data_IF_937149908114
#
_entry.id   IF_937149908114
#
_cell.length_a   1.000
_cell.length_b   1.000
_cell.length_c   1.000
_cell.angle_alpha   90.00
_cell.angle_beta   90.00
_cell.angle_gamma   90.00
#
_symmetry.space_group_name_H-M   'P 1'
#
loop_
_entity.id
_entity.type
_entity.pdbx_description
1 polymer ?
#
# COMPACT_ATOMS: atom_id res chain seq x y z
N UNK A 1 -9.61 11.22 8.25
CA UNK A 1 -9.36 11.38 7.08
C UNK A 1 -8.71 10.90 5.79
N UNK A 2 -9.04 11.16 4.67
CA UNK A 2 -8.73 9.55 3.36
C UNK A 2 -7.51 9.64 3.71
N UNK A 3 -6.04 9.35 4.31
CA UNK A 3 -5.09 8.61 4.52
C UNK A 3 -5.60 7.54 5.67
N UNK A 4 -6.23 7.90 6.82
CA UNK A 4 -6.62 6.84 7.52
C UNK A 4 -7.39 6.23 6.95
N UNK A 5 -8.36 6.15 6.39
CA UNK A 5 -9.85 5.24 6.11
C UNK A 5 -8.86 4.37 4.66
N UNK A 6 -8.25 4.59 4.10
CA UNK A 6 -7.10 4.04 3.42
C UNK A 6 -6.45 2.82 3.97
N UNK A 7 -6.14 2.44 5.54
CA UNK A 7 -5.63 1.60 6.12
C UNK A 7 -6.90 0.87 7.28
N UNK A 8 -7.67 1.16 6.99
CA UNK A 8 -9.14 0.99 7.41
C UNK A 8 -9.07 -1.00 7.31
N UNK A 9 -9.41 -1.51 8.73
CA UNK A 9 -9.57 -2.73 8.54
C UNK A 9 -10.61 -3.29 7.33
N UNK A 10 -12.03 -2.66 6.99
CA UNK A 10 -12.59 -2.97 6.19
C UNK A 10 -12.76 -2.58 4.54
N UNK A 11 -12.05 -4.13 3.88
CA UNK A 11 -12.00 -3.38 2.16
C UNK A 11 -13.13 -2.30 1.87
N UNK A 12 -14.25 -2.84 2.01
CA UNK A 12 -14.99 -1.92 1.41
C UNK A 12 -14.95 0.00 2.02
N UNK A 13 -14.58 0.29 2.90
CA UNK A 13 -13.93 1.72 3.61
C UNK A 13 -12.17 2.10 2.63
N UNK A 14 -11.66 0.81 2.84
CA UNK A 14 -10.22 1.12 1.52
C UNK A 14 -10.42 1.14 0.38
N UNK A 15 -11.60 1.09 -0.39
CA UNK A 15 -12.18 1.14 -1.79
C UNK A 15 -12.68 2.41 -1.92
N UNK A 16 -13.68 2.99 -1.05
CA UNK A 16 -14.25 4.03 -1.14
C UNK A 16 -13.13 5.56 -0.32
N UNK A 17 -12.23 5.05 0.07
CA UNK A 17 -11.09 5.95 0.55
C UNK A 17 -10.64 6.31 -0.53
N UNK A 18 -9.97 4.84 -1.55
CA UNK A 18 -9.00 5.21 -2.69
C UNK A 18 -10.31 5.65 -3.78
N UNK A 19 -11.41 6.11 -4.09
CA UNK A 19 -12.24 6.47 -5.11
C UNK A 19 -12.15 8.27 -4.76
N UNK A 20 -12.54 8.61 -2.82
CA UNK A 20 -12.30 9.12 -2.51
C UNK A 20 -11.27 10.35 -3.26
N UNK A 21 -10.17 9.64 -2.52
CA UNK A 21 -8.40 10.22 -2.99
C UNK A 21 -8.14 10.35 -4.89
N UNK A 22 -9.37 9.75 -5.70
CA UNK A 22 -9.02 9.74 -6.81
C UNK A 22 -10.12 11.40 -7.70
N UNK A 23 -10.95 11.70 -6.30
CA UNK A 23 -11.66 12.93 -6.74
C UNK A 23 -10.88 14.04 -6.36
N UNK A 24 -10.02 13.68 -5.12
CA UNK A 24 -9.14 14.88 -4.13
C UNK A 24 -7.90 14.94 -5.20
N UNK A 25 -7.16 13.99 -5.69
CA UNK A 25 -6.12 14.50 -6.61
C UNK A 25 -6.55 15.20 -7.92
N UNK A 26 -8.14 14.91 -8.38
CA UNK A 26 -8.35 15.72 -9.45
C UNK A 26 -8.73 17.11 -8.88
N UNK A 27 -8.78 17.61 -7.98
CA UNK A 27 -9.28 18.81 -7.42
C UNK A 27 -7.77 19.42 -7.25
N UNK A 28 -6.89 18.50 -6.49
CA UNK A 28 -5.97 19.34 -5.89
C UNK A 28 -4.28 18.65 -6.91
N UNK A 29 -4.46 17.92 -7.97
CA UNK A 29 -3.45 17.74 -8.45
C UNK A 29 -2.29 16.73 -7.54
N UNK A 30 -1.22 16.93 -7.60
CA UNK A 30 0.10 16.18 -6.96
C UNK A 30 0.44 16.58 -5.71
N UNK A 31 -0.75 17.64 -5.66
CA UNK A 31 -0.45 17.70 -4.11
C UNK A 31 -0.96 16.76 -3.03
N UNK A 32 -2.04 16.09 -3.85
CA UNK A 32 -2.84 15.06 -3.24
C UNK A 32 -2.01 13.55 -2.99
N UNK A 33 -1.09 13.69 -3.78
CA UNK A 33 0.28 12.55 -4.06
C UNK A 33 1.25 12.47 -2.81
N UNK A 34 1.54 13.74 -2.72
CA UNK A 34 2.94 14.48 -1.68
C UNK A 34 2.16 13.87 -0.21
N UNK A 35 0.84 14.33 0.45
CA UNK A 35 0.26 13.99 1.33
C UNK A 35 0.09 12.39 1.66
N UNK A 36 -0.35 11.47 0.17
CA UNK A 36 -0.93 10.51 1.41
C UNK A 36 0.16 9.08 0.71
N UNK A 37 0.85 8.94 -0.48
CA UNK A 37 1.51 7.89 -0.67
C UNK A 37 2.99 8.30 0.41
N UNK A 38 3.43 8.93 0.73
CA UNK A 38 4.97 8.92 1.57
C UNK A 38 4.35 8.29 2.98
N UNK A 39 3.19 8.38 3.06
CA UNK A 39 2.70 8.03 4.44
C UNK A 39 2.17 6.48 4.28
N UNK A 40 1.63 5.97 3.43
CA UNK A 40 1.28 4.80 2.68
C UNK A 40 2.93 3.89 2.58
N UNK A 41 3.78 4.39 2.56
CA UNK A 41 4.60 3.72 2.04
C UNK A 41 5.70 3.42 2.97
N UNK A 42 5.72 4.67 4.13
CA UNK A 42 6.23 4.42 5.94
C UNK A 42 5.61 3.65 6.51
N UNK A 43 4.05 3.14 6.06
CA UNK A 43 3.58 1.96 7.02
C UNK A 43 3.75 1.04 6.55
N UNK A 44 3.89 0.86 5.11
CA UNK A 44 4.86 -0.15 4.44
C UNK A 44 5.66 -0.77 4.49
N UNK A 45 6.63 0.13 5.07
CA UNK A 45 8.29 0.01 4.70
C UNK A 45 8.27 -0.34 7.09
N UNK A 46 7.68 0.30 7.59
CA UNK A 46 8.09 0.48 8.89
C UNK A 46 7.76 -1.15 9.29
N UNK A 47 7.23 -2.21 9.21
CA UNK A 47 6.91 -3.47 9.23
C UNK A 47 7.92 -4.37 8.07
N UNK A 48 8.83 -3.69 7.60
CA UNK A 48 9.74 -4.94 6.61
C UNK A 48 10.66 -5.09 7.40
N UNK A 49 11.29 -4.55 8.58
CA UNK A 49 12.19 -4.70 9.40
C UNK A 49 11.42 -5.71 10.50
N UNK A 50 12.08 -6.90 10.15
CA UNK A 50 11.18 -7.81 11.51
C UNK A 50 11.90 -7.42 13.06
N UNK A 51 11.29 -6.70 13.92
CA UNK A 51 11.41 -7.18 14.89
C UNK A 51 11.59 -8.10 15.41
N UNK A 52 12.85 -8.69 16.18
CA UNK A 52 12.95 -9.88 16.31
C UNK A 52 12.36 -10.06 18.03
N UNK A 53 11.02 -9.75 18.00
CA UNK A 53 10.67 -9.89 18.89
C UNK A 53 11.07 -11.81 19.46
N UNK A 54 11.58 -12.04 20.37
CA UNK A 54 11.81 -13.31 20.68
C UNK A 54 10.93 -14.15 21.13
N UNK A 55 10.70 -15.11 20.61
CA UNK A 55 9.88 -16.69 21.48
C UNK A 55 8.49 -16.13 21.93
N UNK A 56 7.31 -16.58 21.49
CA UNK A 56 6.78 -18.03 22.04
C UNK A 56 5.96 -18.69 21.14
N UNK A 57 7.01 -20.15 19.98
CA UNK A 57 6.21 -20.64 19.52
C UNK A 57 5.54 -21.72 20.24
N UNK A 58 4.81 -21.80 21.09
CA UNK A 58 3.78 -22.72 21.53
C UNK A 58 2.21 -22.48 21.19
N UNK A 59 1.99 -23.60 20.34
CA UNK A 59 -0.17 -24.13 20.34
C UNK A 59 -0.34 -23.03 18.95
N UNK A 60 -1.02 -23.65 17.63
CA UNK A 60 -2.17 -24.04 17.52
C UNK A 60 -2.54 -24.36 15.97
N UNK A 61 -2.05 -25.61 15.52
CA UNK A 61 -2.32 -26.52 13.98
C UNK A 61 -3.79 -26.15 14.16
N UNK A 62 -4.35 -24.63 14.07
CA UNK A 62 -6.03 -24.85 13.81
C UNK A 62 -6.01 -23.27 13.15
N UNK A 63 -6.94 -23.42 12.10
CA UNK A 63 -7.34 -22.22 11.40
C UNK A 63 -6.62 -20.70 11.24
N UNK A 64 -5.73 -20.67 11.36
CA UNK A 64 -4.97 -18.85 11.38
C UNK A 64 -5.74 -18.46 10.54
N UNK A 65 -6.63 -17.84 10.69
CA UNK A 65 -6.87 -16.58 10.06
C UNK A 65 -5.69 -15.26 9.68
N UNK A 66 -5.04 -15.40 8.87
CA UNK A 66 -3.89 -14.23 8.81
C UNK A 66 -4.71 -12.90 9.74
N UNK A 67 -3.82 -12.89 10.52
CA UNK A 67 -4.28 -10.83 11.14
C UNK A 67 -3.60 -10.40 10.28
N UNK A 68 -4.57 -9.59 9.47
CA UNK A 68 -4.11 -8.51 8.07
C UNK A 68 -2.90 -7.36 8.97
N UNK A 69 -2.16 -7.31 9.06
CA UNK A 69 -1.01 -5.90 9.43
C UNK A 69 -1.64 -4.60 8.84
N UNK A 70 -0.96 -3.60 9.74
CA UNK A 70 -1.24 -1.99 8.57
C UNK A 70 -0.92 -2.24 7.27
N UNK A 71 0.49 -2.98 7.26
CA UNK A 71 1.73 -2.91 5.89
C UNK A 71 0.70 -4.09 4.77
N UNK A 72 -0.28 -4.95 5.60
CA UNK A 72 -1.39 -5.53 4.16
C UNK A 72 -2.01 -4.12 3.70
N UNK A 73 -2.81 -3.67 4.43
CA UNK A 73 -3.77 -2.80 4.21
C UNK A 73 -3.29 -1.45 3.52
N UNK A 74 -1.91 -1.36 4.16
CA UNK A 74 -1.28 0.05 2.96
C UNK A 74 -0.80 -0.77 1.73
N UNK A 75 -0.21 -1.90 1.98
CA UNK A 75 0.02 -2.23 -0.15
C UNK A 75 -1.32 -2.56 -0.35
N UNK A 76 -2.44 -2.91 -0.13
CA UNK A 76 -3.47 -3.16 -0.59
C UNK A 76 -4.25 -1.78 -1.28
N UNK A 77 -3.83 -0.65 0.08
CA UNK A 77 -4.47 0.71 -0.45
C UNK A 77 -3.74 1.15 -1.44
N UNK A 78 -2.15 0.94 -1.69
CA UNK A 78 -1.59 1.44 -2.55
C UNK A 78 -2.10 1.05 -4.05
N UNK A 79 -2.16 -0.59 -4.17
CA UNK A 79 -2.60 -0.93 -5.27
C UNK A 79 -4.04 -0.43 -5.72
N UNK A 80 -4.88 -0.64 -4.63
CA UNK A 80 -6.31 0.07 -5.24
C UNK A 80 -5.99 2.05 -5.93
N UNK A 81 -5.19 2.51 -5.23
CA UNK A 81 -5.11 3.94 -5.76
C UNK A 81 -3.89 3.95 -7.18
N UNK A 82 -3.70 2.72 -7.34
CA UNK A 82 -2.59 2.48 -8.27
C UNK A 82 -3.21 1.96 -9.55
N UNK A 83 -4.48 1.27 -9.36
CA UNK A 83 -5.86 0.75 -10.69
C UNK A 83 -6.92 1.69 -10.99
N UNK A 84 -6.59 2.81 -10.26
CA UNK A 84 -7.24 4.24 -10.39
C UNK A 84 -6.66 5.43 -11.24
N UNK A 85 -5.29 5.50 -10.82
CA UNK A 85 -4.05 6.30 -11.23
C UNK A 85 -2.67 6.03 -11.48
N UNK A 86 -2.32 4.39 -11.83
CA UNK A 86 -1.63 4.14 -12.17
C UNK A 86 -0.28 5.04 -13.43
N UNK A 87 -0.70 6.03 -13.90
CA UNK A 87 0.09 6.73 -14.71
C UNK A 87 0.67 8.05 -13.95
N UNK A 88 -0.10 8.53 -12.80
CA UNK A 88 0.88 9.37 -12.39
C UNK A 88 0.97 8.98 -10.89
N UNK A 89 0.61 7.81 -10.10
CA UNK A 89 1.46 7.06 -9.39
C UNK A 89 2.68 6.04 -9.49
N UNK A 90 2.80 5.70 -10.81
CA UNK A 90 4.00 4.99 -11.03
C UNK A 90 5.06 5.35 -11.03
N UNK A 91 5.63 7.10 -11.27
CA UNK A 91 6.62 7.65 -11.48
C UNK A 91 6.83 8.45 -9.96
N UNK A 92 6.22 8.05 -8.92
CA UNK A 92 6.48 8.45 -7.63
C UNK A 92 6.95 7.28 -7.07
N UNK A 93 6.12 6.17 -7.23
CA UNK A 93 6.42 4.82 -6.71
C UNK A 93 7.92 4.10 -7.01
N UNK A 94 8.00 4.26 -8.33
CA UNK A 94 9.57 3.65 -8.98
C UNK A 94 10.31 4.01 -8.09
N UNK A 95 10.88 5.04 -7.64
CA UNK A 95 12.14 5.68 -6.95
C UNK A 95 11.93 5.13 -5.62
N UNK A 96 11.23 4.68 -4.91
CA UNK A 96 11.02 4.34 -3.93
C UNK A 96 10.70 2.84 -3.62
N UNK A 97 10.60 1.68 -4.57
CA UNK A 97 10.27 0.90 -4.12
C UNK A 97 11.60 -0.21 -5.01
N UNK A 98 12.85 0.73 -5.67
CA UNK A 98 14.05 0.50 -6.18
C UNK A 98 15.02 0.50 -5.12
N UNK A 99 14.82 1.27 -4.06
CA UNK A 99 15.49 1.42 -3.06
C UNK A 99 16.12 0.42 -1.81
N UNK A 100 17.03 0.32 -1.78
CA UNK A 100 17.75 -0.70 -0.70
C UNK A 100 17.21 -0.07 0.30
N UNK A 101 16.78 -1.47 1.21
CA UNK A 101 16.14 -2.88 0.70
C UNK A 101 15.10 -2.92 -0.40
N UNK A 102 15.22 -3.82 -1.67
CA UNK A 102 14.07 -3.69 -2.31
C UNK A 102 13.11 -4.80 -1.79
N UNK A 103 11.76 -4.18 -1.17
CA UNK A 103 10.26 -5.17 -1.22
C UNK A 103 9.94 -5.75 -2.62
N UNK A 104 10.59 -6.81 -2.41
CA UNK A 104 10.12 -7.48 -3.38
C UNK A 104 8.36 -8.15 -3.57
N UNK A 105 8.14 -8.40 -2.66
CA UNK A 105 6.64 -8.54 -2.07
C UNK A 105 5.78 -7.29 -2.22
N UNK A 106 6.26 -6.14 -2.31
CA UNK A 106 5.54 -5.10 -2.20
C UNK A 106 5.46 -4.76 -4.27
N UNK A 107 6.97 -4.74 -4.44
CA UNK A 107 6.95 -4.75 -5.78
C UNK A 107 6.19 -5.85 -7.11
N UNK A 108 6.54 -7.44 -6.52
CA UNK A 108 5.08 -8.13 -7.41
C UNK A 108 4.19 -8.20 -7.44
N UNK A 109 3.55 -7.50 -5.96
CA UNK A 109 2.38 -7.16 -5.94
C UNK A 109 1.49 -6.19 -6.24
N UNK A 110 2.48 -5.22 -6.60
CA UNK A 110 2.01 -3.58 -7.45
C UNK A 110 2.42 -3.91 -8.72
N UNK A 111 3.54 -4.89 -9.63
CA UNK A 111 3.40 -4.98 -10.84
C UNK A 111 1.91 -5.71 -11.29
N UNK A 112 1.49 -6.64 -10.36
CA UNK A 112 0.51 -7.56 -11.48
C UNK A 112 -0.80 -6.45 -11.36
N UNK A 113 -1.31 -5.27 -10.75
CA UNK A 113 -2.05 -4.17 -10.60
C UNK A 113 -1.80 -2.87 -11.90
N UNK A 114 -0.16 -2.44 -11.99
CA UNK A 114 0.31 -2.02 -12.92
C UNK A 114 -0.35 -1.88 -14.44
N UNK A 115 -0.48 -3.32 -14.60
CA UNK A 115 -0.64 -3.66 -16.28
C UNK A 115 0.55 -3.28 -17.26
N UNK A 116 -0.56 -2.71 -18.11
CA UNK A 116 0.05 -1.83 -19.39
C UNK A 116 0.39 -0.51 -18.78
N UNK A 117 0.48 -0.10 -17.57
CA UNK A 117 0.93 1.49 -17.36
C UNK A 117 2.49 1.24 -17.01
N UNK A 118 2.47 -0.20 -17.17
CA UNK A 118 4.40 -0.39 -17.09
C UNK A 118 5.63 -0.48 -18.43
N UNK A 119 4.16 -0.98 -19.23
CA UNK A 119 4.69 -1.24 -20.64
C UNK A 119 4.73 -0.15 -21.59
N UNK A 120 4.87 1.12 -21.49
CA UNK A 120 4.97 2.21 -22.23
C UNK A 120 5.87 3.49 -21.34
#
# INVERSE_FOLDING_TARGET
TVRRALLDPLVEVRQSAAKTFENLHSSIGTQALDEILPYLLNVMQKDAIPNVTNGDQNNKEDEQEKEETERDFALDALQRIMQLKSRVVLPYLVPHLIQPPVDIKALASLTLVAGDALAR
#
